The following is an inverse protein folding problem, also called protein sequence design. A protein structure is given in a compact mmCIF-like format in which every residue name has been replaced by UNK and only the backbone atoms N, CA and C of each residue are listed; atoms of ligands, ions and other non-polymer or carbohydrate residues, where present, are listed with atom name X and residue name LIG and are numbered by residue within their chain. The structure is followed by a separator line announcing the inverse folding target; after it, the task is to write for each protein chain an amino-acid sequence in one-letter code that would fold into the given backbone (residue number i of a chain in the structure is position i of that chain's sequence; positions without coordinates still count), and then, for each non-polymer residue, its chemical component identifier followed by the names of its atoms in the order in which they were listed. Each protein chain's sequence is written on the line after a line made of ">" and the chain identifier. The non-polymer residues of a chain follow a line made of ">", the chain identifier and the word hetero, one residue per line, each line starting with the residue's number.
data_IF_547875205243
#
_entry.id   IF_547875205243
#
_cell.length_a   1.000
_cell.length_b   1.000
_cell.length_c   1.000
_cell.angle_alpha   90.00
_cell.angle_beta   90.00
_cell.angle_gamma   90.00
#
_symmetry.space_group_name_H-M   'P 1'
#
loop_
_entity.id
_entity.type
_entity.pdbx_description
1 polymer ?
#
# COMPACT_ATOMS: atom_id res chain seq x y z
N UNK A 1 47.76 -0.08 -90.41
CA UNK A 1 48.85 -0.56 -89.43
C UNK A 1 48.44 0.39 -88.15
N UNK A 2 48.14 -0.41 -87.27
CA UNK A 2 47.50 -0.08 -85.72
C UNK A 2 49.38 0.21 -84.89
N UNK A 3 49.63 1.12 -85.38
CA UNK A 3 50.66 1.64 -84.71
C UNK A 3 50.17 2.42 -82.99
N UNK A 4 50.78 1.42 -82.14
CA UNK A 4 50.20 1.00 -80.85
C UNK A 4 51.20 2.70 -80.18
N UNK A 5 50.87 3.66 -80.57
CA UNK A 5 51.25 4.90 -80.49
C UNK A 5 51.67 5.45 -78.74
N UNK A 6 52.28 6.00 -78.32
CA UNK A 6 52.35 6.56 -76.86
C UNK A 6 51.42 7.21 -76.56
N UNK A 7 50.34 7.85 -77.28
CA UNK A 7 49.32 8.55 -77.52
C UNK A 7 47.92 7.61 -76.84
N UNK A 8 48.28 6.40 -76.87
CA UNK A 8 47.42 5.81 -76.45
C UNK A 8 47.50 5.54 -75.13
N UNK A 9 48.38 5.32 -74.41
CA UNK A 9 48.74 5.51 -73.03
C UNK A 9 48.53 6.73 -72.30
N UNK A 10 49.03 7.77 -72.82
CA UNK A 10 48.19 9.21 -72.44
C UNK A 10 46.52 9.47 -72.44
N UNK A 11 46.19 8.44 -73.54
CA UNK A 11 44.49 9.00 -73.19
C UNK A 11 43.96 7.51 -72.28
N UNK A 12 44.26 6.78 -72.22
CA UNK A 12 44.61 5.59 -71.10
C UNK A 12 45.00 6.61 -69.37
N UNK A 13 46.06 7.13 -69.39
CA UNK A 13 46.24 8.24 -67.94
C UNK A 13 45.23 9.38 -67.66
N UNK A 14 44.84 9.68 -69.06
CA UNK A 14 43.42 10.75 -68.86
C UNK A 14 42.18 10.08 -68.75
N UNK A 15 42.10 9.28 -68.94
CA UNK A 15 40.85 8.37 -68.83
C UNK A 15 40.44 8.57 -67.22
N UNK A 16 41.34 7.66 -67.05
CA UNK A 16 41.94 6.94 -65.61
C UNK A 16 41.77 7.98 -64.21
N UNK A 17 42.74 9.47 -64.43
CA UNK A 17 42.59 10.90 -63.90
C UNK A 17 41.33 11.11 -63.64
N UNK A 18 40.59 11.07 -64.96
CA UNK A 18 39.42 11.80 -65.37
C UNK A 18 37.90 11.17 -64.38
N UNK A 19 38.32 9.77 -64.56
CA UNK A 19 37.34 8.51 -63.57
C UNK A 19 37.87 8.63 -62.34
N UNK A 20 38.60 8.98 -61.63
CA UNK A 20 39.70 9.19 -60.60
C UNK A 20 38.59 10.22 -59.77
N UNK A 21 38.47 11.60 -60.44
CA UNK A 21 37.68 12.94 -59.90
C UNK A 21 36.39 12.36 -60.16
N UNK A 22 35.56 12.16 -61.12
CA UNK A 22 34.23 12.01 -61.14
C UNK A 22 34.04 11.17 -60.56
N UNK A 23 34.73 10.19 -59.60
CA UNK A 23 34.42 8.83 -58.76
C UNK A 23 33.97 9.47 -57.22
N UNK A 24 35.18 10.59 -56.85
CA UNK A 24 35.40 10.89 -55.93
C UNK A 24 34.41 12.22 -56.53
N UNK A 25 34.24 12.76 -57.35
CA UNK A 25 33.11 14.24 -56.95
C UNK A 25 31.96 14.06 -56.88
N UNK A 26 31.33 13.16 -57.82
CA UNK A 26 30.21 12.86 -58.18
C UNK A 26 29.43 11.43 -57.48
N UNK A 27 30.33 10.41 -58.12
CA UNK A 27 29.50 8.69 -57.36
C UNK A 27 29.70 9.10 -55.82
N UNK A 28 30.26 9.11 -55.01
CA UNK A 28 30.48 9.66 -53.41
C UNK A 28 29.51 10.20 -52.55
N UNK A 29 29.18 11.56 -53.53
CA UNK A 29 28.55 12.75 -52.90
C UNK A 29 26.86 12.24 -53.02
N UNK A 30 26.82 11.28 -54.68
CA UNK A 30 25.01 11.04 -55.17
C UNK A 30 24.55 10.13 -54.18
N UNK A 31 25.68 9.01 -54.00
CA UNK A 31 25.07 8.02 -53.26
C UNK A 31 25.33 8.06 -51.95
N UNK A 32 25.85 8.92 -51.12
CA UNK A 32 25.79 10.01 -49.73
C UNK A 32 24.54 10.11 -49.45
N UNK A 33 24.09 10.93 -50.64
CA UNK A 33 22.50 11.93 -50.33
C UNK A 33 21.64 11.33 -50.63
N UNK A 34 21.69 9.91 -51.33
CA UNK A 34 20.82 8.58 -51.57
C UNK A 34 19.92 7.91 -50.28
N UNK A 35 21.64 7.42 -49.76
CA UNK A 35 21.61 7.07 -48.30
C UNK A 35 21.21 7.86 -47.41
N UNK A 36 21.58 9.03 -47.32
CA UNK A 36 20.74 10.09 -46.21
C UNK A 36 19.20 10.46 -46.16
N UNK A 37 18.90 10.42 -47.51
CA UNK A 37 17.52 10.53 -48.07
C UNK A 37 16.69 9.02 -47.75
N UNK A 38 16.95 7.96 -47.92
CA UNK A 38 16.53 6.49 -47.48
C UNK A 38 16.65 6.75 -45.73
N UNK A 39 17.34 7.00 -45.63
CA UNK A 39 17.96 6.72 -43.78
C UNK A 39 17.19 7.97 -43.21
N UNK A 40 16.92 9.00 -42.94
CA UNK A 40 16.10 9.51 -43.25
C UNK A 40 14.30 9.55 -43.23
N UNK A 41 13.71 8.77 -44.23
CA UNK A 41 12.62 8.69 -44.34
C UNK A 41 12.45 7.02 -43.69
N UNK A 42 13.72 6.28 -43.97
CA UNK A 42 12.65 4.61 -43.02
C UNK A 42 13.13 4.82 -41.69
N UNK A 43 14.30 5.79 -41.12
CA UNK A 43 14.52 6.18 -39.74
C UNK A 43 13.49 6.72 -38.91
N UNK A 44 12.90 7.67 -39.43
CA UNK A 44 11.51 8.38 -38.98
C UNK A 44 10.08 7.63 -39.04
N UNK A 45 9.97 6.32 -39.57
CA UNK A 45 9.24 5.85 -40.03
C UNK A 45 9.59 4.31 -38.80
N UNK A 46 10.41 3.91 -38.57
CA UNK A 46 10.82 3.32 -37.70
C UNK A 46 11.02 3.54 -36.08
N UNK A 47 11.54 5.15 -35.89
CA UNK A 47 11.64 5.92 -34.32
C UNK A 47 10.05 6.11 -33.96
N UNK A 48 8.89 6.33 -35.31
CA UNK A 48 7.74 6.45 -34.60
C UNK A 48 7.04 5.41 -34.22
N UNK A 49 7.08 4.35 -34.76
CA UNK A 49 6.68 3.24 -34.52
C UNK A 49 7.49 2.78 -32.93
N UNK A 50 8.71 2.84 -33.09
CA UNK A 50 8.89 2.46 -31.78
C UNK A 50 8.73 3.37 -30.42
N UNK A 51 8.43 4.77 -30.66
CA UNK A 51 7.78 5.93 -30.02
C UNK A 51 6.66 5.21 -29.67
N UNK A 52 5.91 4.93 -30.01
CA UNK A 52 4.49 4.93 -30.38
C UNK A 52 4.78 3.08 -29.09
N UNK A 53 5.02 2.85 -29.59
CA UNK A 53 4.99 1.10 -28.49
C UNK A 53 5.22 1.34 -27.38
N UNK A 54 6.93 1.92 -27.16
CA UNK A 54 7.26 2.71 -25.94
C UNK A 54 6.04 3.67 -25.15
N UNK A 55 5.08 4.26 -25.74
CA UNK A 55 4.00 5.66 -25.19
C UNK A 55 3.02 4.14 -24.73
N UNK A 56 2.54 3.29 -25.50
CA UNK A 56 1.70 2.18 -25.24
C UNK A 56 2.24 1.36 -24.09
N UNK A 57 3.68 0.69 -24.20
CA UNK A 57 4.09 0.34 -22.73
C UNK A 57 3.87 1.01 -21.35
N UNK A 58 4.13 2.13 -21.74
CA UNK A 58 4.59 2.93 -20.68
C UNK A 58 2.91 3.33 -20.02
N UNK A 59 2.50 3.73 -20.85
CA UNK A 59 0.32 3.91 -20.42
C UNK A 59 0.16 2.16 -19.84
N UNK A 60 -0.12 1.37 -20.19
CA UNK A 60 -0.29 0.57 -19.74
C UNK A 60 0.58 0.21 -18.15
N UNK A 61 1.70 0.19 -18.15
CA UNK A 61 2.62 0.18 -16.53
C UNK A 61 2.22 1.39 -15.62
N UNK A 62 1.32 2.25 -16.35
CA UNK A 62 0.90 3.37 -15.78
C UNK A 62 -0.75 3.13 -14.84
N UNK A 63 -1.46 2.59 -15.94
CA UNK A 63 -2.66 1.71 -15.48
C UNK A 63 -3.26 1.09 -14.60
N UNK A 64 -1.72 -0.27 -14.77
CA UNK A 64 -1.51 -1.66 -13.81
C UNK A 64 -1.06 -0.74 -12.42
N UNK A 65 -0.22 0.18 -12.71
CA UNK A 65 0.10 0.91 -11.09
C UNK A 65 -1.32 1.43 -10.45
N UNK A 66 -2.01 1.84 -11.38
CA UNK A 66 -2.94 3.06 -10.77
C UNK A 66 -3.73 1.59 -10.02
N UNK A 67 -4.20 0.80 -10.84
CA UNK A 67 -4.67 -0.45 -10.44
C UNK A 67 -4.71 -1.07 -9.21
N UNK A 68 -3.38 -1.55 -9.17
CA UNK A 68 -2.44 -2.23 -7.88
C UNK A 68 -2.54 -1.13 -6.77
N UNK A 69 -2.02 0.15 -6.88
CA UNK A 69 -2.32 1.16 -6.05
C UNK A 69 -3.66 1.30 -5.62
N UNK A 70 -4.92 1.33 -6.32
CA UNK A 70 -6.20 1.32 -5.59
C UNK A 70 -6.17 0.39 -4.84
N UNK A 71 -5.87 -1.33 -5.58
CA UNK A 71 -6.51 -2.21 -5.21
C UNK A 71 -5.60 -2.77 -3.61
N UNK A 72 -4.47 -2.09 -3.62
CA UNK A 72 -3.19 -1.94 -2.14
C UNK A 72 -4.47 -0.96 -1.06
N UNK A 73 -4.81 0.34 -1.54
CA UNK A 73 -5.44 0.84 -0.77
C UNK A 73 -7.17 0.66 -0.24
N UNK A 74 -7.55 -0.14 -0.72
CA UNK A 74 -8.87 -0.71 -0.73
C UNK A 74 -8.28 -1.77 0.25
N UNK A 75 -7.08 -2.62 0.20
CA UNK A 75 -7.09 -4.02 1.38
C UNK A 75 -6.63 -3.11 2.22
N UNK A 76 -5.69 -2.13 2.44
CA UNK A 76 -5.49 -1.15 3.89
C UNK A 76 -6.38 -0.85 4.57
N UNK A 77 -7.46 -0.43 3.89
CA UNK A 77 -8.29 0.94 4.45
C UNK A 77 -9.60 -0.68 5.15
N UNK A 78 -9.50 -1.27 4.41
CA UNK A 78 -10.47 -2.90 4.78
C UNK A 78 -9.32 -3.53 6.09
N UNK A 79 -8.37 -3.71 6.13
CA UNK A 79 -7.63 -3.73 7.44
C UNK A 79 -7.84 -3.19 8.62
N UNK A 80 -7.84 -2.09 8.15
CA UNK A 80 -7.35 -0.64 9.59
C UNK A 80 -9.32 -1.00 9.97
N UNK A 81 -10.05 -0.72 9.13
CA UNK A 81 -11.71 -1.01 9.56
C UNK A 81 -12.02 -1.82 10.28
N UNK A 82 -11.53 -3.24 10.18
CA UNK A 82 -11.17 -4.62 10.57
C UNK A 82 -10.40 -4.23 11.94
N UNK A 83 -9.66 -4.18 12.08
CA UNK A 83 -9.11 -3.64 13.41
C UNK A 83 -9.53 -2.89 14.70
N UNK A 84 -10.15 -2.00 14.07
CA UNK A 84 -11.27 -0.87 14.67
C UNK A 84 -12.18 -1.33 14.97
N UNK A 85 -13.09 -2.31 14.28
CA UNK A 85 -13.79 -3.21 14.83
C UNK A 85 -13.54 -4.01 15.75
N UNK A 86 -12.22 -4.94 15.79
CA UNK A 86 -12.19 -5.59 16.47
C UNK A 86 -11.62 -5.16 18.15
N UNK A 87 -10.81 -4.01 17.60
CA UNK A 87 -10.39 -3.30 19.21
C UNK A 87 -11.48 -2.96 19.54
N UNK A 88 -12.94 -2.20 19.08
CA UNK A 88 -14.24 -2.09 19.61
C UNK A 88 -14.71 -2.89 20.37
N UNK A 89 -15.02 -3.77 19.53
CA UNK A 89 -15.42 -5.41 20.56
C UNK A 89 -14.76 -6.01 21.37
N UNK A 90 -13.50 -5.50 21.38
CA UNK A 90 -12.78 -6.02 22.82
C UNK A 90 -12.76 -4.98 24.23
N UNK A 91 -13.07 -3.77 23.83
CA UNK A 91 -12.93 -2.64 24.68
C UNK A 91 -14.54 -2.89 25.31
N UNK A 92 -15.35 -3.14 24.60
CA UNK A 92 -16.65 -3.71 24.69
C UNK A 92 -16.77 -4.78 25.45
N UNK A 93 -16.33 -5.92 25.19
CA UNK A 93 -16.33 -6.86 26.28
C UNK A 93 -15.52 -6.72 27.39
N UNK A 94 -14.45 -6.17 27.29
CA UNK A 94 -13.52 -5.49 29.10
C UNK A 94 -14.31 -4.90 29.89
N UNK A 95 -15.25 -4.03 29.05
CA UNK A 95 -16.18 -3.21 30.44
C UNK A 95 -17.09 -3.75 30.37
N UNK A 96 -17.69 -4.58 29.68
CA UNK A 96 -18.85 -5.74 30.08
C UNK A 96 -18.47 -6.51 31.48
N UNK A 97 -17.27 -7.00 31.50
CA UNK A 97 -16.77 -7.80 32.43
C UNK A 97 -15.96 -7.31 33.33
N UNK A 98 -15.60 -6.04 33.06
CA UNK A 98 -15.35 -5.24 34.84
C UNK A 98 -16.75 -4.75 35.24
N UNK A 99 -17.84 -4.26 34.52
CA UNK A 99 -19.11 -4.09 35.46
C UNK A 99 -19.62 -4.98 35.91
N UNK A 100 -19.76 -6.28 35.20
CA UNK A 100 -20.07 -7.69 35.82
C UNK A 100 -19.24 -7.91 37.25
N UNK A 101 -17.82 -7.71 37.14
CA UNK A 101 -17.21 -8.11 38.21
C UNK A 101 -17.67 -7.16 39.22
N UNK A 102 -17.66 -6.12 38.70
CA UNK A 102 -17.86 -4.89 39.70
C UNK A 102 -19.37 -5.42 40.70
N UNK A 103 -20.31 -5.71 39.85
CA UNK A 103 -21.82 -6.10 40.15
C UNK A 103 -21.63 -7.33 41.11
N UNK A 104 -20.97 -7.97 40.78
CA UNK A 104 -20.73 -8.98 41.67
C UNK A 104 -19.91 -8.98 43.21
N UNK A 105 -19.27 -8.11 42.82
CA UNK A 105 -18.46 -7.44 44.56
C UNK A 105 -19.64 -6.91 44.99
N UNK A 106 -20.37 -6.23 44.38
CA UNK A 106 -21.26 -5.30 45.47
C UNK A 106 -22.69 -5.77 46.12
N UNK A 107 -22.63 -7.21 45.13
CA UNK A 107 -24.00 -7.74 45.87
C UNK A 107 -22.98 -8.31 46.94
N UNK A 108 -21.89 -9.24 46.94
CA UNK A 108 -21.28 -10.08 47.88
C UNK A 108 -21.20 -8.98 48.83
N UNK A 109 -20.85 -7.75 48.82
CA UNK A 109 -20.36 -6.17 50.42
C UNK A 109 -21.87 -6.21 50.58
N UNK A 110 -22.76 -6.07 50.21
CA UNK A 110 -24.45 -5.76 50.56
C UNK A 110 -25.03 -7.04 51.26
N UNK A 111 -24.71 -8.32 50.51
CA UNK A 111 -25.17 -9.59 51.33
C UNK A 111 -24.24 -10.01 52.85
N UNK A 112 -23.19 -9.05 52.76
CA UNK A 112 -22.16 -9.48 53.98
C UNK A 112 -22.53 -7.88 54.94
N UNK A 113 -23.03 -7.08 54.59
CA UNK A 113 -23.56 -5.99 55.34
C UNK A 113 -24.46 -6.40 55.91
N UNK A 114 -25.54 -7.05 55.38
CA UNK A 114 -27.35 -7.43 55.74
C UNK A 114 -26.66 -8.69 57.00
N UNK A 115 -25.98 -9.40 56.88
CA UNK A 115 -25.63 -10.61 57.97
C UNK A 115 -25.08 -9.97 58.75
N UNK A 116 -23.94 -9.01 59.16
CA UNK A 116 -23.78 -8.14 59.77
C UNK A 116 -24.61 -7.73 60.47
N UNK A 117 -25.54 -6.79 59.96
CA UNK A 117 -26.67 -5.76 60.63
C UNK A 117 -27.58 -6.59 61.03
N UNK A 118 -28.02 -8.03 60.78
CA UNK A 118 -28.61 -8.78 61.44
C UNK A 118 -28.25 -9.25 62.68
N UNK A 119 -27.41 -9.87 62.63
CA UNK A 119 -26.64 -10.52 63.39
C UNK A 119 -26.48 -9.13 65.20
N UNK A 120 -26.00 -7.96 64.40
CA UNK A 120 -26.62 -6.86 65.82
C UNK A 120 -27.60 -6.40 66.06
N UNK A 121 -28.89 -6.30 65.12
CA UNK A 121 -30.08 -6.57 65.73
C UNK A 121 -30.65 -7.67 66.18
N UNK A 122 -30.13 -8.42 66.37
CA UNK A 122 -30.65 -9.97 67.21
C UNK A 122 -30.29 -9.62 68.62
N UNK A 123 -28.93 -9.36 68.33
CA UNK A 123 -27.80 -9.18 69.89
C UNK A 123 -28.92 -7.68 70.39
N UNK A 124 -29.23 -6.70 69.73
CA UNK A 124 -29.86 -5.58 70.05
C UNK A 124 -30.95 -5.99 71.01
N UNK A 125 -31.87 -6.77 69.75
CA UNK A 125 -33.54 -6.92 70.38
C UNK A 125 -33.12 -8.21 71.59
N UNK A 126 -32.35 -8.91 72.14
CA UNK A 126 -32.13 -9.63 73.01
C UNK A 126 -31.74 -8.98 74.21
N UNK A 127 -30.34 -7.83 74.40
CA UNK A 127 -30.44 -6.87 75.68
C UNK A 127 -31.74 -6.45 75.75
N UNK A 128 -32.80 -5.76 74.77
CA UNK A 128 -33.46 -5.13 74.79
C UNK A 128 -35.07 -5.87 75.75
N UNK A 129 -34.97 -7.14 75.22
CA UNK A 129 -35.75 -8.07 75.73
C UNK A 129 -35.21 -8.37 77.48
N UNK A 130 -33.89 -8.98 77.48
CA UNK A 130 -33.27 -8.64 78.65
C UNK A 130 -33.67 -7.58 79.89
N UNK A 131 -33.63 -5.82 79.28
CA UNK A 131 -33.79 -5.04 80.02
C UNK A 131 -35.21 -4.77 80.27
N UNK A 132 -36.59 -5.06 79.63
CA UNK A 132 -37.67 -5.21 79.98
C UNK A 132 -38.04 -6.50 80.89
N UNK A 133 -37.33 -7.60 80.87
CA UNK A 133 -37.30 -8.97 81.69
C UNK A 133 -37.35 -8.30 82.92
N UNK A 134 -35.62 -7.72 83.16
CA UNK A 134 -35.87 -6.73 84.33
C UNK A 134 -36.14 -6.19 85.05
N UNK A 135 -37.29 -5.22 83.70
CA UNK A 135 -38.18 -4.01 84.68
C UNK A 135 -39.42 -4.59 84.95
N UNK A 136 -39.39 -5.74 84.39
CA UNK A 136 -41.15 -6.56 84.95
C UNK A 136 -40.53 -6.86 86.45
N UNK A 137 -39.77 -7.81 86.14
CA UNK A 137 -39.32 -8.85 87.70
C UNK A 137 -38.79 -8.08 88.38
N UNK A 138 -38.46 -6.47 88.63
CA UNK A 138 -37.59 -5.77 89.89
C UNK A 138 -36.63 -6.42 90.41
N UNK A 139 -35.95 -7.17 89.91
CA UNK A 139 -34.71 -7.47 90.13
C UNK A 139 -33.49 -8.10 88.93
N UNK A 140 -32.80 -7.47 88.86
CA UNK A 140 -31.94 -7.62 87.82
C UNK A 140 -31.29 -9.45 87.48
N UNK A 141 -31.57 -9.65 86.46
CA UNK A 141 -31.54 -11.10 86.10
C UNK A 141 -29.87 -11.04 85.51
N UNK A 142 -28.44 -11.37 86.12
CA UNK A 142 -27.46 -11.16 85.60
C UNK A 142 -27.52 -12.53 84.60
#
# INVERSE_FOLDING_TARGET
>A
MINLDISIVYQIVLFLILWAILSKVLFKPYLGLLAEREHKTSGVQQDSGDLEREGQRLKSEYEDKIVQAQTVGYAAREAIVQEGRQQREKILSEGRDEAARMLEQIRKEIAETMDRERRFAAAEASHVAGAMVAKILGRSVQ
#
